data_IF_649748266053
#
_entry.id   IF_649748266053
#
_cell.length_a   1.000
_cell.length_b   1.000
_cell.length_c   1.000
_cell.angle_alpha   90.00
_cell.angle_beta   90.00
_cell.angle_gamma   90.00
#
_symmetry.space_group_name_H-M   'P 1'
#
loop_
_entity.id
_entity.type
_entity.pdbx_description
1 polymer ?
#
# COMPACT_ATOMS: atom_id res chain seq x y z
N UNK A 1 -18.23 23.24 -53.76
CA UNK A 1 -18.22 23.21 -52.88
C UNK A 1 -17.92 22.73 -51.82
N UNK A 2 -17.92 22.87 -51.16
CA UNK A 2 -17.49 22.26 -50.43
C UNK A 2 -17.49 22.13 -49.26
N UNK A 3 -17.54 21.88 -48.18
CA UNK A 3 -17.22 21.57 -47.82
C UNK A 3 -16.99 21.15 -46.69
N UNK A 4 -17.25 21.18 -45.66
CA UNK A 4 -16.76 21.48 -44.59
C UNK A 4 -16.46 20.45 -43.74
N UNK A 5 -16.19 20.30 -43.56
CA UNK A 5 -16.05 19.85 -42.48
C UNK A 5 -16.18 20.01 -40.71
N UNK A 6 -16.66 19.52 -40.56
CA UNK A 6 -16.61 19.89 -39.36
C UNK A 6 -15.54 18.90 -38.08
N UNK A 7 -14.94 19.79 -37.51
CA UNK A 7 -14.63 18.64 -36.98
C UNK A 7 -14.49 18.92 -36.24
N UNK A 8 -14.98 17.64 -35.20
CA UNK A 8 -15.72 18.36 -33.95
C UNK A 8 -14.52 17.76 -33.12
N UNK A 9 -14.48 18.22 -32.24
CA UNK A 9 -13.56 17.85 -31.58
C UNK A 9 -13.55 16.97 -29.86
N UNK A 10 -13.37 16.51 -29.51
CA UNK A 10 -13.58 16.39 -28.67
C UNK A 10 -13.06 15.94 -27.52
N UNK A 11 -13.03 16.72 -26.30
CA UNK A 11 -12.36 16.42 -25.57
C UNK A 11 -12.52 15.42 -24.70
N UNK A 12 -12.28 15.10 -23.97
CA UNK A 12 -12.22 13.98 -23.19
C UNK A 12 -12.69 14.68 -21.97
N UNK A 13 -12.94 14.87 -21.41
CA UNK A 13 -13.18 15.57 -20.09
C UNK A 13 -12.16 14.91 -19.07
N UNK A 14 -11.35 15.25 -18.50
CA UNK A 14 -10.74 14.11 -17.99
C UNK A 14 -11.11 14.55 -16.42
N UNK A 15 -12.02 14.22 -15.56
CA UNK A 15 -12.14 14.31 -14.31
C UNK A 15 -10.96 13.71 -13.48
N UNK A 16 -10.59 14.81 -12.89
CA UNK A 16 -9.21 14.37 -12.31
C UNK A 16 -10.03 13.51 -10.79
N UNK A 17 -9.52 12.29 -10.32
CA UNK A 17 -10.14 12.01 -9.00
C UNK A 17 -10.04 12.64 -7.79
N UNK A 18 -10.99 12.65 -7.03
CA UNK A 18 -11.40 13.14 -5.56
C UNK A 18 -9.55 12.69 -5.05
N UNK A 19 -9.28 13.38 -4.22
CA UNK A 19 -7.86 13.12 -3.11
C UNK A 19 -8.54 11.79 -2.32
N UNK A 20 -7.86 10.83 -2.81
CA UNK A 20 -8.53 9.89 -2.01
C UNK A 20 -7.77 9.48 -0.48
N UNK A 21 -7.69 9.00 0.71
CA UNK A 21 -7.22 8.46 1.29
C UNK A 21 -6.52 7.24 1.35
N UNK A 22 -6.44 6.67 0.18
CA UNK A 22 -5.70 5.46 -0.38
C UNK A 22 -4.50 5.33 -1.93
N UNK A 23 -3.68 4.62 -1.78
CA UNK A 23 -2.55 4.97 -2.13
C UNK A 23 -2.54 3.70 -3.05
N UNK A 24 -2.40 3.79 -4.32
CA UNK A 24 -1.99 2.21 -5.21
C UNK A 24 -0.90 2.07 -5.59
N UNK A 25 -0.30 0.96 -5.34
CA UNK A 25 1.11 0.56 -5.82
C UNK A 25 1.20 1.15 -7.18
N UNK A 26 2.19 1.80 -8.11
CA UNK A 26 2.68 1.49 -9.56
C UNK A 26 3.45 0.25 -9.88
N UNK A 27 4.03 -0.18 -8.79
CA UNK A 27 4.82 -1.08 -9.20
C UNK A 27 4.26 -2.59 -8.25
N UNK A 28 4.08 -3.94 -8.33
CA UNK A 28 4.11 -4.63 -7.66
C UNK A 28 5.21 -4.78 -6.43
N UNK A 29 4.55 -4.66 -5.38
CA UNK A 29 5.23 -5.16 -3.76
C UNK A 29 6.17 -4.11 -3.50
N UNK A 30 5.65 -2.73 -3.66
CA UNK A 30 5.72 -1.61 -3.30
C UNK A 30 5.23 -0.51 -3.38
N UNK A 31 4.51 -0.08 -2.26
CA UNK A 31 3.98 1.64 -2.31
C UNK A 31 4.41 2.35 -0.97
N UNK A 32 4.12 3.69 -1.02
CA UNK A 32 4.51 4.97 -0.29
C UNK A 32 3.23 5.17 0.11
N UNK A 33 3.94 5.45 1.48
CA UNK A 33 2.91 6.09 2.20
C UNK A 33 2.94 7.85 2.22
N UNK A 34 4.03 7.95 1.46
CA UNK A 34 4.23 10.00 1.64
C UNK A 34 4.24 10.58 3.49
N UNK A 35 4.57 9.73 4.08
CA UNK A 35 4.48 10.77 5.56
C UNK A 35 5.58 10.26 6.63
N UNK A 36 6.75 9.93 6.15
CA UNK A 36 7.77 10.39 6.40
C UNK A 36 8.94 9.09 6.56
N UNK A 37 9.84 9.43 6.99
CA UNK A 37 11.33 8.47 6.78
C UNK A 37 11.60 7.12 6.83
N UNK A 38 10.65 6.45 7.67
CA UNK A 38 10.35 5.22 7.98
C UNK A 38 10.01 3.84 7.18
N UNK A 39 10.28 2.68 6.84
CA UNK A 39 9.72 2.05 6.19
C UNK A 39 9.54 0.54 6.69
N UNK A 40 8.31 -0.32 6.40
CA UNK A 40 8.44 -1.91 6.52
C UNK A 40 8.59 -2.61 5.53
N UNK A 41 9.20 -3.72 5.39
CA UNK A 41 9.73 -5.07 4.36
C UNK A 41 8.92 -6.20 5.10
N UNK A 42 7.58 -6.42 4.31
CA UNK A 42 6.82 -8.00 4.62
C UNK A 42 7.34 -8.95 3.74
N UNK A 43 7.88 -9.61 4.24
CA UNK A 43 8.24 -11.16 3.09
C UNK A 43 7.62 -11.76 3.32
N UNK A 44 6.16 -12.47 2.49
CA UNK A 44 5.46 -13.27 2.83
C UNK A 44 5.80 -14.65 2.10
N UNK A 45 5.77 -15.87 2.75
CA UNK A 45 6.14 -17.38 2.36
C UNK A 45 5.00 -18.44 2.71
N UNK A 46 4.87 -19.04 1.89
CA UNK A 46 4.19 -20.27 2.35
C UNK A 46 4.73 -21.32 3.44
N UNK A 47 4.15 -21.94 3.52
CA UNK A 47 4.38 -23.23 4.88
C UNK A 47 5.62 -23.95 4.22
N UNK A 48 6.05 -23.81 3.40
CA UNK A 48 7.27 -24.77 2.39
C UNK A 48 8.15 -23.58 2.45
N UNK A 49 8.03 -22.42 3.16
CA UNK A 49 8.97 -21.30 2.85
C UNK A 49 9.27 -20.26 1.35
N UNK A 50 8.57 -20.77 0.09
CA UNK A 50 8.18 -20.25 -0.57
C UNK A 50 7.27 -19.20 -0.88
N UNK A 51 7.94 -18.06 -1.68
CA UNK A 51 7.67 -16.63 -1.56
C UNK A 51 6.26 -16.82 -2.40
N UNK A 52 5.32 -15.88 -1.87
CA UNK A 52 3.78 -15.97 -2.45
C UNK A 52 3.31 -14.65 -3.25
N UNK A 53 3.39 -15.11 -4.43
CA UNK A 53 3.10 -14.13 -5.26
C UNK A 53 1.40 -13.54 -5.06
N UNK A 54 1.26 -11.85 -5.29
CA UNK A 54 -0.17 -11.62 -5.35
C UNK A 54 -1.04 -12.05 -3.85
N UNK A 55 -0.09 -11.76 -2.95
CA UNK A 55 -0.50 -11.69 -1.43
C UNK A 55 -0.93 -10.28 -0.72
N UNK A 56 -1.83 -10.27 -0.36
CA UNK A 56 -2.66 -8.44 -0.54
C UNK A 56 -2.07 -8.26 0.84
N UNK A 57 -1.84 -6.86 0.97
CA UNK A 57 -1.33 -6.20 1.86
C UNK A 57 -2.52 -5.06 2.31
N UNK A 58 -3.65 -4.93 3.02
CA UNK A 58 -4.43 -3.95 3.87
C UNK A 58 -3.64 -3.13 4.91
N UNK A 59 -3.50 -2.09 5.51
CA UNK A 59 -3.38 -1.56 6.45
C UNK A 59 -3.92 -0.03 6.58
N UNK A 60 -4.16 0.68 7.68
CA UNK A 60 -4.27 1.60 7.48
C UNK A 60 -3.55 2.40 8.73
N UNK A 61 -3.17 3.83 8.51
CA UNK A 61 -2.64 4.81 9.41
C UNK A 61 -3.02 6.27 9.91
N UNK A 62 -3.53 5.93 10.81
CA UNK A 62 -4.16 6.88 11.86
C UNK A 62 -2.56 7.66 11.77
N UNK A 63 -2.56 9.17 11.92
CA UNK A 63 -1.42 10.02 11.52
C UNK A 63 -2.12 11.54 11.75
N UNK A 64 -1.27 12.36 12.19
CA UNK A 64 -1.48 13.74 12.10
C UNK A 64 -1.78 14.00 13.75
N UNK A 65 -2.37 15.38 14.29
CA UNK A 65 -2.29 15.59 15.44
C UNK A 65 -3.60 14.89 16.28
N UNK A 66 -3.45 14.25 17.29
CA UNK A 66 -4.16 12.99 17.63
C UNK A 66 -4.62 11.91 17.03
N UNK A 67 -3.97 12.20 16.11
CA UNK A 67 -3.97 10.87 15.55
C UNK A 67 -6.05 10.59 14.59
N UNK A 68 -6.13 12.26 14.16
CA UNK A 68 -7.61 12.17 13.30
C UNK A 68 -7.47 11.90 11.94
N UNK A 69 -6.07 11.51 11.39
CA UNK A 69 -5.94 11.52 10.14
C UNK A 69 -5.65 10.42 9.65
N UNK A 70 -6.55 9.91 8.54
CA UNK A 70 -6.38 8.07 8.14
C UNK A 70 -5.84 8.01 6.73
N UNK A 71 -4.94 6.90 6.40
CA UNK A 71 -4.58 6.91 5.08
C UNK A 71 -4.34 5.05 5.26
N UNK A 72 -5.44 4.74 3.98
CA UNK A 72 -5.39 3.31 3.96
C UNK A 72 -4.28 3.27 2.73
N UNK A 73 -3.55 1.93 2.97
CA UNK A 73 -2.99 1.50 1.66
C UNK A 73 -3.03 -0.10 1.69
N UNK A 74 -3.07 -0.02 0.40
CA UNK A 74 -3.19 -1.46 -0.48
C UNK A 74 -2.20 -2.13 -1.65
N UNK A 75 -1.54 -3.05 -1.17
CA UNK A 75 -0.70 -3.44 -2.21
C UNK A 75 -0.55 -5.18 -2.39
N UNK A 76 0.01 -5.77 -3.38
CA UNK A 76 0.35 -6.96 -3.25
C UNK A 76 1.65 -7.40 -3.23
N UNK A 77 2.18 -8.46 -2.88
CA UNK A 77 3.40 -8.60 -3.04
C UNK A 77 4.32 -9.52 -4.62
N UNK A 78 5.18 -9.36 -4.70
CA UNK A 78 5.89 -9.16 -6.15
C UNK A 78 6.11 -10.77 -5.95
N UNK A 79 6.77 -11.05 -7.23
CA UNK A 79 6.99 -12.71 -7.49
C UNK A 79 8.18 -13.27 -6.68
N UNK A 80 8.91 -11.89 -5.62
CA UNK A 80 9.64 -12.72 -4.59
C UNK A 80 9.12 -12.86 -3.66
N UNK A 81 7.55 -12.67 -3.14
CA UNK A 81 6.92 -12.42 -2.25
C UNK A 81 6.55 -11.09 -1.22
N UNK A 82 7.64 -10.16 -1.33
CA UNK A 82 8.06 -9.06 -0.95
C UNK A 82 7.06 -8.28 -0.96
N UNK A 83 6.84 -7.33 0.19
CA UNK A 83 5.84 -6.17 0.11
C UNK A 83 7.03 -4.83 0.35
N UNK A 84 7.11 -4.03 0.40
CA UNK A 84 7.41 -2.66 0.81
C UNK A 84 6.65 -1.62 0.92
N UNK A 85 6.62 -0.99 2.17
CA UNK A 85 5.96 0.41 2.46
C UNK A 85 6.85 1.35 2.88
N UNK A 86 7.03 2.14 1.82
CA UNK A 86 8.23 3.19 2.13
C UNK A 86 7.23 4.59 2.61
N UNK A 87 8.37 5.37 3.02
CA UNK A 87 7.62 6.73 3.75
C UNK A 87 6.66 6.85 4.65
N UNK A 88 6.74 6.14 5.70
CA UNK A 88 5.84 5.83 7.16
C UNK A 88 6.88 6.96 7.77
N UNK A 89 5.20 7.20 9.25
CA UNK A 89 5.63 8.27 9.74
C UNK A 89 6.30 7.80 10.50
N UNK A 90 7.32 8.69 11.42
CA UNK A 90 8.70 8.30 12.19
C UNK A 90 8.00 8.28 13.43
N UNK A 91 6.76 8.40 13.86
CA UNK A 91 5.75 8.47 15.29
C UNK A 91 4.39 8.17 15.23
N UNK A 92 3.97 7.43 15.84
CA UNK A 92 2.40 7.07 15.68
C UNK A 92 1.79 6.83 17.23
N UNK A 93 1.07 7.72 17.22
CA UNK A 93 0.09 7.17 18.77
C UNK A 93 -0.63 6.08 18.95
N UNK A 94 -0.91 5.74 17.76
CA UNK A 94 -1.31 4.14 17.52
C UNK A 94 -0.71 2.98 16.58
N UNK A 95 -0.35 2.27 17.11
CA UNK A 95 0.34 1.14 16.30
C UNK A 95 -0.97 1.24 14.97
N UNK A 96 0.15 0.26 13.84
CA UNK A 96 -0.12 -0.27 12.16
C UNK A 96 -0.69 -1.25 12.58
N UNK A 97 -1.47 -1.76 11.99
CA UNK A 97 -1.64 -3.44 11.64
C UNK A 97 -1.73 -3.56 10.46
N UNK A 98 -0.79 -4.61 9.89
CA UNK A 98 -0.59 -4.80 8.56
C UNK A 98 -1.14 -6.08 8.44
N UNK A 99 -2.61 -6.24 7.65
CA UNK A 99 -3.02 -7.67 7.34
C UNK A 99 -2.55 -8.02 5.80
N UNK A 100 -2.51 -9.61 5.90
CA UNK A 100 -1.81 -10.06 5.06
C UNK A 100 -2.45 -11.34 4.54
N UNK A 101 -3.04 -11.41 3.30
CA UNK A 101 -3.95 -12.52 2.95
C UNK A 101 -3.84 -12.60 1.56
N UNK A 102 -3.96 -14.37 1.62
CA UNK A 102 -4.22 -15.18 0.58
C UNK A 102 -5.14 -15.81 -0.37
N UNK A 103 -6.27 -16.14 -0.77
CA UNK A 103 -7.41 -17.26 -0.42
C UNK A 103 -7.41 -16.67 0.83
N UNK A 104 -7.63 -17.80 1.16
CA UNK A 104 -8.47 -18.26 2.80
C UNK A 104 -7.58 -17.61 4.05
N UNK A 105 -6.46 -17.81 3.41
CA UNK A 105 -5.13 -17.84 4.18
C UNK A 105 -5.39 -16.16 5.04
N UNK A 106 -4.15 -15.73 6.13
CA UNK A 106 -4.11 -14.00 6.45
C UNK A 106 -3.70 -14.04 7.75
N UNK A 107 -2.94 -13.37 8.15
CA UNK A 107 -1.90 -13.30 9.39
C UNK A 107 -1.85 -11.67 9.34
N UNK A 108 -1.84 -11.00 10.68
CA UNK A 108 -1.89 -9.49 10.47
C UNK A 108 -0.40 -9.34 11.81
N UNK A 109 0.27 -8.33 11.07
CA UNK A 109 1.65 -7.63 12.10
C UNK A 109 1.31 -6.88 12.28
N UNK A 110 1.82 -6.48 13.26
CA UNK A 110 1.77 -5.35 13.99
C UNK A 110 3.44 -3.85 13.90
N UNK A 111 3.06 -2.99 13.41
CA UNK A 111 4.25 -2.34 13.00
C UNK A 111 4.14 -0.80 14.00
N UNK A 112 5.40 -0.58 14.93
CA UNK A 112 5.64 0.57 15.31
C UNK A 112 6.57 1.29 15.21
N UNK A 113 6.21 2.65 14.35
CA UNK A 113 7.43 3.22 13.61
C UNK A 113 8.52 3.79 14.76
N UNK A 114 7.86 4.16 16.05
CA UNK A 114 8.61 4.30 17.40
C UNK A 114 9.71 3.86 17.74
N UNK A 115 9.39 2.47 17.60
CA UNK A 115 10.62 1.26 18.18
C UNK A 115 11.24 1.17 16.97
N UNK A 116 10.91 0.93 16.05
CA UNK A 116 11.86 0.97 14.96
C UNK A 116 11.47 1.06 14.10
N UNK A 117 11.99 1.94 13.26
CA UNK A 117 11.71 2.86 11.83
C UNK A 117 11.99 2.40 11.05
N UNK A 118 12.61 1.49 10.44
CA UNK A 118 13.45 0.37 9.43
C UNK A 118 12.91 -1.17 9.87
N UNK A 119 11.51 -1.51 9.73
CA UNK A 119 11.42 -3.07 10.21
C UNK A 119 10.87 -3.79 8.94
N UNK A 120 11.73 -5.90 9.42
CA UNK A 120 11.54 -6.74 8.46
C UNK A 120 10.96 -7.42 9.05
N UNK A 121 9.54 -7.71 8.44
CA UNK A 121 8.20 -9.13 9.19
C UNK A 121 8.34 -10.19 8.04
N UNK A 122 9.16 -11.18 8.43
CA UNK A 122 8.70 -12.65 7.93
C UNK A 122 7.35 -13.13 8.23
N UNK A 123 6.67 -13.43 7.14
CA UNK A 123 5.38 -13.92 7.58
C UNK A 123 5.03 -15.40 6.64
N UNK A 124 4.77 -16.33 7.18
CA UNK A 124 4.32 -17.49 6.68
C UNK A 124 2.86 -17.66 6.71
N UNK A 125 1.93 -17.76 5.59
CA UNK A 125 1.04 -18.27 5.61
C UNK A 125 0.45 -19.91 5.28
N UNK A 126 -0.39 -20.10 6.15
CA UNK A 126 -0.86 -21.32 6.28
C UNK A 126 -1.97 -22.19 6.09
#
# INVERSE_FOLDING_TARGET
MCFLLACSHFYAAQTTPIAQSTSTPTTPGEISADLGPCFALIIVTDSDSKPIYGAKITTRIQYGLLGVKKLDLEAWSGADGRIKITSLPESLKKPMYIHIAKDDRQEVEEFKPDDQCHATFKVQLH
#
